data_IF_994449646413
#
_entry.id   IF_994449646413
#
_cell.length_a   1.000
_cell.length_b   1.000
_cell.length_c   1.000
_cell.angle_alpha   90.00
_cell.angle_beta   90.00
_cell.angle_gamma   90.00
#
_symmetry.space_group_name_H-M   'P 1'
#
loop_
_entity.id
_entity.type
_entity.pdbx_description
1 polymer ?
#
# COMPACT_ATOMS: atom_id res chain seq x y z
N UNK A 1 -8.03 37.94 44.24
CA UNK A 1 -7.12 36.75 43.87
C UNK A 1 -7.45 35.98 42.94
N UNK A 2 -8.17 34.78 43.58
CA UNK A 2 -9.43 34.11 42.60
C UNK A 2 -10.13 34.35 41.50
N UNK A 3 -10.67 36.08 41.37
CA UNK A 3 -11.70 36.13 40.93
C UNK A 3 -10.62 36.57 39.66
N UNK A 4 -9.52 37.05 39.43
CA UNK A 4 -9.48 37.33 38.48
C UNK A 4 -8.75 36.15 37.43
N UNK A 5 -8.38 35.30 37.77
CA UNK A 5 -8.17 33.94 37.41
C UNK A 5 -9.03 33.13 36.90
N UNK A 6 -10.49 32.87 37.18
CA UNK A 6 -11.72 32.94 36.78
C UNK A 6 -11.98 33.79 35.36
N UNK A 7 -11.80 34.92 35.41
CA UNK A 7 -12.16 36.16 33.70
C UNK A 7 -10.48 35.69 33.17
N UNK A 8 -9.60 35.70 33.46
CA UNK A 8 -7.90 35.24 33.27
C UNK A 8 -8.00 34.11 32.01
N UNK A 9 -8.17 32.89 32.31
CA UNK A 9 -8.30 31.93 31.74
C UNK A 9 -9.01 31.73 30.88
N UNK A 10 -10.52 32.26 30.80
CA UNK A 10 -11.42 32.04 29.49
C UNK A 10 -10.77 33.26 28.09
N UNK A 11 -10.19 34.23 28.55
CA UNK A 11 -9.59 35.01 27.94
C UNK A 11 -8.35 34.69 27.02
N UNK A 12 -7.89 33.56 27.61
CA UNK A 12 -6.51 32.87 27.42
C UNK A 12 -7.26 31.83 26.23
N UNK A 13 -7.64 31.09 26.21
CA UNK A 13 -8.90 30.08 25.65
C UNK A 13 -9.06 30.78 24.45
N UNK A 14 -9.68 32.01 24.61
CA UNK A 14 -10.71 32.60 23.00
C UNK A 14 -9.39 33.10 22.43
N UNK A 15 -8.48 33.61 22.79
CA UNK A 15 -7.04 33.99 22.14
C UNK A 15 -6.18 32.84 21.12
N UNK A 16 -6.48 31.20 21.47
CA UNK A 16 -5.77 30.41 20.56
C UNK A 16 -5.97 29.92 19.21
N UNK A 17 -7.27 30.25 18.88
CA UNK A 17 -7.79 29.72 18.04
C UNK A 17 -6.83 30.58 16.45
N UNK A 18 -5.53 29.94 16.44
CA UNK A 18 -5.00 29.58 15.31
C UNK A 18 -5.73 28.49 14.04
N UNK A 19 -6.38 29.18 13.45
CA UNK A 19 -7.10 28.53 11.59
C UNK A 19 -5.32 27.87 11.29
N UNK A 20 -5.57 26.90 11.63
CA UNK A 20 -5.12 25.55 10.90
C UNK A 20 -5.23 25.35 9.70
N UNK A 21 -5.27 26.14 8.79
CA UNK A 21 -4.99 26.24 6.84
C UNK A 21 -3.78 25.07 7.03
N UNK A 22 -4.45 24.19 6.56
CA UNK A 22 -3.51 23.16 5.74
C UNK A 22 -3.12 23.53 4.15
N UNK A 23 -2.46 24.22 4.04
CA UNK A 23 -1.95 24.01 2.12
C UNK A 23 -1.45 22.99 2.10
N UNK A 24 -1.81 21.77 1.16
CA UNK A 24 -1.66 20.82 0.73
C UNK A 24 -0.61 21.42 -0.85
N UNK A 25 0.25 22.22 -0.33
CA UNK A 25 1.09 22.70 -1.34
C UNK A 25 2.27 21.64 -1.90
N UNK A 26 1.76 20.44 -2.81
CA UNK A 26 2.17 19.87 -3.36
C UNK A 26 1.66 18.81 -4.15
N UNK A 27 1.63 19.00 -5.90
CA UNK A 27 1.67 17.99 -6.22
C UNK A 27 2.39 16.17 -6.12
N UNK A 28 2.00 15.39 -5.34
CA UNK A 28 2.36 14.12 -5.39
C UNK A 28 2.76 13.43 -6.77
N UNK A 29 3.75 13.81 -7.20
CA UNK A 29 4.40 12.83 -8.68
C UNK A 29 5.09 11.58 -7.93
N UNK A 30 4.61 10.52 -8.42
CA UNK A 30 5.11 9.13 -8.70
C UNK A 30 6.40 9.42 -9.52
N UNK A 31 7.47 9.31 -9.12
CA UNK A 31 8.77 9.39 -10.31
C UNK A 31 9.22 7.71 -10.31
N UNK A 32 8.46 7.16 -10.69
CA UNK A 32 9.12 5.87 -11.40
C UNK A 32 10.08 6.27 -12.46
N UNK A 33 11.13 6.73 -11.96
CA UNK A 33 12.15 6.97 -13.42
C UNK A 33 13.18 5.58 -13.04
N UNK A 34 12.94 4.66 -14.15
CA UNK A 34 14.30 3.20 -14.80
C UNK A 34 14.98 4.35 -15.29
N UNK A 35 15.91 4.09 -14.13
CA UNK A 35 17.23 4.76 -14.18
C UNK A 35 17.93 4.82 -15.44
N UNK A 36 18.08 6.09 -15.28
CA UNK A 36 18.74 7.28 -16.26
C UNK A 36 19.92 7.60 -15.83
N UNK A 37 21.25 7.02 -16.43
CA UNK A 37 22.18 7.81 -15.43
C UNK A 37 23.26 9.03 -16.02
N UNK A 38 22.48 9.93 -15.61
CA UNK A 38 23.82 11.45 -15.70
C UNK A 38 22.84 12.25 -14.19
N UNK A 39 23.69 12.58 -13.11
CA UNK A 39 23.58 13.43 -12.31
C UNK A 39 23.66 14.91 -13.15
N UNK A 40 22.37 15.36 -12.32
CA UNK A 40 22.14 16.95 -12.46
C UNK A 40 23.25 17.73 -11.35
N UNK A 41 23.69 19.02 -11.49
CA UNK A 41 24.55 19.76 -10.92
C UNK A 41 24.15 20.42 -9.44
N UNK A 42 22.73 19.59 -8.53
CA UNK A 42 22.29 20.83 -8.30
C UNK A 42 22.24 20.17 -6.50
N UNK A 43 22.79 19.10 -6.94
CA UNK A 43 22.62 17.98 -5.49
C UNK A 43 23.84 17.98 -4.65
N UNK A 44 24.92 19.10 -5.17
CA UNK A 44 26.11 18.51 -4.82
C UNK A 44 26.41 19.47 -3.36
N UNK A 45 25.68 20.57 -3.17
CA UNK A 45 25.53 21.49 -2.39
C UNK A 45 24.62 21.62 -0.81
N UNK A 46 24.54 20.97 -0.72
CA UNK A 46 24.02 20.59 0.72
C UNK A 46 24.55 19.86 1.69
N UNK A 47 25.63 19.32 1.21
CA UNK A 47 26.61 18.45 1.90
C UNK A 47 27.48 18.65 2.87
N UNK A 48 27.87 20.52 2.79
CA UNK A 48 29.21 20.54 3.43
C UNK A 48 29.12 21.73 4.72
N UNK A 49 28.05 21.75 5.41
CA UNK A 49 28.56 22.08 6.93
C UNK A 49 27.97 20.99 7.68
N UNK A 50 28.71 21.03 8.88
CA UNK A 50 28.83 19.90 10.17
C UNK A 50 29.81 19.12 9.85
N UNK A 51 31.08 18.89 9.91
CA UNK A 51 32.12 18.05 10.28
C UNK A 51 33.54 18.47 10.22
N UNK A 52 33.35 19.22 11.28
CA UNK A 52 34.59 19.82 11.81
C UNK A 52 35.43 18.32 12.53
N UNK A 53 36.97 18.15 11.81
CA UNK A 53 38.50 17.49 12.86
C UNK A 53 38.31 16.16 12.30
N UNK A 54 38.98 15.91 11.28
CA UNK A 54 39.40 13.83 11.37
C UNK A 54 40.74 13.82 12.46
N UNK A 55 40.74 12.95 13.14
CA UNK A 55 42.44 12.19 13.98
C UNK A 55 43.43 12.15 12.27
N UNK A 56 45.03 12.16 13.06
CA UNK A 56 45.95 11.95 12.30
C UNK A 56 46.38 11.04 11.99
N UNK A 57 47.14 10.58 10.80
CA UNK A 57 47.03 9.07 9.84
C UNK A 57 48.12 8.00 10.54
N UNK A 58 48.28 7.09 10.57
CA UNK A 58 49.52 6.42 10.33
C UNK A 58 50.54 6.07 9.01
N UNK A 59 51.25 5.84 9.21
CA UNK A 59 52.17 5.53 7.95
C UNK A 59 52.65 4.74 6.66
N UNK A 60 52.59 5.41 5.86
CA UNK A 60 52.53 4.78 3.78
C UNK A 60 53.29 3.60 3.97
N UNK A 61 52.87 2.53 3.28
CA UNK A 61 53.18 1.55 2.52
C UNK A 61 52.55 1.27 1.33
N UNK A 62 53.14 1.91 0.04
CA UNK A 62 52.59 1.65 -1.39
C UNK A 62 52.14 0.58 -1.70
N UNK A 63 50.63 0.61 -2.10
CA UNK A 63 49.97 -0.64 -2.26
C UNK A 63 49.69 -0.33 -4.06
N UNK A 64 50.36 -1.57 -5.05
CA UNK A 64 50.87 -1.42 -6.43
C UNK A 64 49.16 -1.08 -6.71
N UNK A 65 49.41 -0.66 -8.24
CA UNK A 65 47.48 -0.36 -9.39
C UNK A 65 47.01 -1.62 -9.45
N UNK A 66 45.63 -1.59 -9.25
CA UNK A 66 44.77 -2.50 -9.72
C UNK A 66 44.58 -2.33 -10.79
N UNK A 67 44.79 -3.94 -11.54
CA UNK A 67 44.92 -4.39 -12.63
C UNK A 67 43.33 -4.10 -13.59
N UNK A 68 43.37 -3.89 -14.91
CA UNK A 68 42.38 -3.13 -15.45
C UNK A 68 41.10 -4.40 -15.31
N UNK A 69 39.73 -4.42 -15.40
CA UNK A 69 38.74 -4.95 -15.50
C UNK A 69 38.52 -6.22 -17.00
N UNK A 70 38.53 -7.61 -16.40
CA UNK A 70 38.25 -7.89 -17.72
C UNK A 70 37.07 -7.47 -18.84
N UNK A 71 37.43 -7.67 -20.02
CA UNK A 71 36.47 -7.23 -21.25
C UNK A 71 34.85 -8.04 -20.84
N UNK A 72 33.76 -7.40 -21.35
CA UNK A 72 32.34 -8.28 -21.24
C UNK A 72 32.42 -9.30 -21.81
N UNK A 73 31.78 -10.91 -21.76
CA UNK A 73 31.52 -11.81 -22.38
C UNK A 73 30.59 -11.73 -23.70
N UNK A 74 30.89 -12.57 -24.83
CA UNK A 74 29.84 -12.45 -25.61
C UNK A 74 28.34 -12.89 -25.69
N UNK A 75 27.67 -11.83 -26.14
CA UNK A 75 26.38 -11.87 -26.10
C UNK A 75 25.69 -13.74 -26.38
N UNK A 76 24.76 -14.16 -26.08
CA UNK A 76 24.17 -15.48 -26.17
C UNK A 76 23.26 -15.78 -27.66
N UNK A 77 23.77 -16.82 -28.47
CA UNK A 77 23.04 -16.85 -29.37
C UNK A 77 21.63 -16.95 -29.19
N UNK A 78 21.03 -16.25 -30.60
CA UNK A 78 19.39 -15.75 -30.98
C UNK A 78 18.62 -17.20 -30.66
N UNK A 79 17.28 -17.50 -29.86
CA UNK A 79 16.72 -18.78 -30.02
C UNK A 79 16.26 -18.92 -31.52
N UNK A 80 15.60 -20.15 -32.01
CA UNK A 80 15.15 -21.08 -32.92
C UNK A 80 13.76 -20.27 -33.24
N UNK A 81 13.48 -20.05 -34.67
CA UNK A 81 12.37 -19.78 -34.84
C UNK A 81 10.69 -20.08 -34.64
N UNK A 82 9.83 -19.77 -34.49
CA UNK A 82 8.82 -20.24 -33.93
C UNK A 82 8.29 -21.35 -34.99
N UNK A 83 7.42 -22.45 -34.89
CA UNK A 83 6.90 -23.58 -35.74
C UNK A 83 5.87 -22.53 -36.56
N UNK A 84 5.68 -22.88 -37.57
CA UNK A 84 4.77 -22.56 -38.99
C UNK A 84 2.96 -22.55 -38.55
N UNK A 85 1.74 -21.52 -38.19
CA UNK A 85 0.78 -22.04 -37.96
C UNK A 85 0.12 -22.85 -38.80
N UNK A 86 -1.19 -23.31 -38.83
CA UNK A 86 -1.95 -24.25 -39.14
C UNK A 86 -2.55 -23.33 -40.46
N UNK A 87 -2.81 -24.70 -41.68
CA UNK A 87 -3.44 -23.70 -42.83
C UNK A 87 -4.99 -23.56 -42.50
N UNK A 88 -5.63 -22.42 -43.40
CA UNK A 88 -6.71 -22.02 -43.69
C UNK A 88 -7.64 -23.22 -44.87
N UNK A 89 -8.57 -23.85 -44.20
CA UNK A 89 -9.92 -23.73 -44.94
C UNK A 89 -10.88 -23.22 -45.47
N UNK A 90 -10.82 -22.48 -46.20
CA UNK A 90 -11.95 -21.64 -46.44
C UNK A 90 -12.86 -22.51 -47.92
N UNK A 91 -13.83 -22.38 -47.17
CA UNK A 91 -14.89 -22.69 -48.27
C UNK A 91 -16.05 -22.08 -48.14
N UNK A 92 -17.43 -21.35 -49.15
CA UNK A 92 -17.47 -20.85 -50.04
C UNK A 92 -19.07 -19.66 -49.51
N UNK A 93 -19.14 -18.79 -50.34
CA UNK A 93 -20.36 -17.73 -50.86
C UNK A 93 -22.23 -18.43 -50.57
N UNK A 94 -22.83 -17.63 -50.40
CA UNK A 94 -23.99 -17.46 -50.55
C UNK A 94 -24.80 -16.04 -51.12
N UNK A 95 -25.03 -15.68 -52.19
CA UNK A 95 -25.18 -14.93 -52.25
C UNK A 95 -27.29 -13.72 -52.19
N UNK A 96 -27.43 -12.91 -51.57
CA UNK A 96 -29.02 -12.28 -52.22
C UNK A 96 -29.22 -11.83 -51.01
N UNK A 97 -29.86 -10.89 -50.55
CA UNK A 97 -31.14 -10.12 -51.61
C UNK A 97 -30.86 -8.72 -50.39
N UNK A 98 -30.72 -7.29 -51.17
CA UNK A 98 -30.76 -6.24 -50.77
C UNK A 98 -32.08 -5.19 -51.45
N UNK A 99 -32.46 -4.19 -50.62
CA UNK A 99 -32.03 -2.81 -50.20
C UNK A 99 -32.62 -2.22 -49.07
N UNK A 100 -32.06 -1.34 -48.60
CA UNK A 100 -32.92 0.03 -47.56
C UNK A 100 -32.05 0.86 -46.60
N UNK A 101 -31.58 1.70 -48.05
CA UNK A 101 -31.14 2.95 -47.39
C UNK A 101 -30.73 3.45 -45.84
N UNK A 102 -29.51 4.45 -45.92
CA UNK A 102 -29.11 5.66 -45.02
C UNK A 102 -28.98 5.52 -43.39
N UNK A 103 -28.50 5.79 -42.84
CA UNK A 103 -27.32 6.72 -42.94
C UNK A 103 -26.40 6.22 -41.54
N UNK A 104 -24.76 7.14 -41.85
CA UNK A 104 -23.80 7.30 -40.71
C UNK A 104 -23.70 7.31 -39.49
N UNK A 105 -22.99 6.59 -38.90
CA UNK A 105 -21.77 7.04 -38.30
C UNK A 105 -21.68 6.98 -37.00
N UNK A 106 -21.31 6.04 -36.26
CA UNK A 106 -20.73 5.82 -35.02
C UNK A 106 -20.58 4.52 -34.65
N UNK A 107 -19.19 3.87 -34.99
CA UNK A 107 -18.89 3.00 -34.09
C UNK A 107 -18.17 3.14 -32.90
N UNK A 108 -18.86 3.44 -32.03
CA UNK A 108 -19.10 4.00 -30.60
C UNK A 108 -18.10 2.64 -30.09
N UNK A 109 -16.82 3.38 -29.32
CA UNK A 109 -15.67 2.20 -29.08
C UNK A 109 -16.26 1.01 -27.79
N UNK A 110 -16.53 -0.14 -28.37
CA UNK A 110 -16.28 -1.37 -27.45
C UNK A 110 -14.74 -1.58 -26.49
N UNK A 111 -14.28 -0.58 -26.81
CA UNK A 111 -13.22 -0.45 -26.09
C UNK A 111 -12.49 0.76 -24.90
N UNK A 112 -13.58 0.86 -24.27
CA UNK A 112 -13.66 2.26 -23.22
C UNK A 112 -14.26 1.57 -22.10
N UNK A 113 -14.66 0.55 -21.70
CA UNK A 113 -15.07 -0.42 -20.54
C UNK A 113 -14.16 -1.08 -19.79
N UNK A 114 -13.34 -0.99 -19.89
CA UNK A 114 -11.69 -1.61 -18.90
C UNK A 114 -11.60 -0.05 -18.50
N UNK A 115 -12.48 0.86 -17.88
CA UNK A 115 -12.31 1.92 -17.41
C UNK A 115 -11.33 1.58 -15.92
N UNK A 116 -10.18 1.63 -15.96
CA UNK A 116 -9.17 1.46 -14.72
C UNK A 116 -9.83 1.04 -13.76
N UNK A 117 -9.74 -0.10 -13.38
CA UNK A 117 -10.17 -1.35 -12.39
C UNK A 117 -9.47 -0.62 -11.02
N UNK A 118 -10.15 0.30 -9.79
CA UNK A 118 -8.84 0.54 -9.21
C UNK A 118 -10.53 0.64 -7.90
N UNK A 119 -9.69 0.02 -6.89
CA UNK A 119 -9.84 -1.05 -5.62
C UNK A 119 -8.68 -0.93 -4.74
N UNK A 120 -9.20 -0.01 -3.65
CA UNK A 120 -8.60 0.35 -2.52
C UNK A 120 -9.55 0.82 -1.48
N UNK A 121 -8.89 0.15 -0.08
CA UNK A 121 -9.64 1.16 0.90
C UNK A 121 -8.22 1.29 2.27
N UNK A 122 -8.53 2.14 2.97
CA UNK A 122 -7.45 2.74 4.31
C UNK A 122 -8.99 3.02 5.03
N UNK A 123 -7.93 2.09 6.47
CA UNK A 123 -9.42 2.16 7.61
C UNK A 123 -8.59 1.96 9.42
N UNK A 124 -8.97 2.78 9.51
CA UNK A 124 -8.23 2.92 11.18
C UNK A 124 -9.31 2.51 12.04
N UNK A 125 -9.15 2.41 12.89
CA UNK A 125 -10.14 1.96 14.79
C UNK A 125 -10.63 2.84 15.55
N UNK A 126 -11.90 3.66 15.79
CA UNK A 126 -12.31 4.18 16.45
C UNK A 126 -12.92 3.47 18.03
N UNK A 127 -13.36 2.06 18.32
CA UNK A 127 -13.94 1.72 18.92
C UNK A 127 -12.69 0.53 19.43
N UNK A 128 -12.09 0.43 20.62
CA UNK A 128 -11.43 -0.75 21.20
C UNK A 128 -12.03 -2.03 21.05
N UNK A 129 -11.57 -3.09 20.31
CA UNK A 129 -11.99 -4.46 20.49
C UNK A 129 -11.52 -5.63 21.12
N UNK A 130 -11.97 -6.30 21.75
CA UNK A 130 -11.55 -7.81 22.49
C UNK A 130 -11.78 -8.92 21.84
N UNK A 131 -11.22 -9.59 22.07
CA UNK A 131 -11.47 -11.04 22.19
C UNK A 131 -11.28 -11.84 21.03
N UNK A 132 -11.59 -12.96 20.23
CA UNK A 132 -11.20 -14.00 18.99
C UNK A 132 -11.98 -13.51 17.82
N UNK A 133 -12.44 -12.33 18.04
CA UNK A 133 -12.90 -12.31 16.62
C UNK A 133 -12.48 -11.29 15.29
N UNK A 134 -13.23 -11.44 14.58
CA UNK A 134 -12.84 -10.37 13.78
C UNK A 134 -12.87 -8.90 13.87
N UNK A 135 -11.70 -8.25 13.49
CA UNK A 135 -11.23 -6.97 13.80
C UNK A 135 -11.78 -6.09 13.05
N UNK A 136 -12.70 -5.20 13.71
CA UNK A 136 -14.08 -4.37 13.00
C UNK A 136 -13.12 -2.76 12.87
N UNK A 137 -12.70 -2.82 11.93
CA UNK A 137 -11.80 -1.51 11.68
C UNK A 137 -13.34 -0.15 11.18
N UNK A 138 -13.53 0.54 12.19
CA UNK A 138 -15.06 1.26 12.10
C UNK A 138 -14.39 2.56 11.71
N UNK A 139 -13.49 3.04 11.19
CA UNK A 139 -13.14 4.68 10.65
C UNK A 139 -12.66 4.86 9.36
N UNK A 140 -13.37 4.74 8.57
CA UNK A 140 -13.25 4.60 7.14
C UNK A 140 -12.49 5.84 6.61
N UNK A 141 -11.40 5.42 5.92
CA UNK A 141 -10.53 7.09 5.28
C UNK A 141 -10.53 7.05 3.65
N UNK A 142 -10.48 5.71 3.47
CA UNK A 142 -10.64 5.33 2.12
C UNK A 142 -11.59 4.27 1.56
N UNK A 143 -12.36 3.95 0.46
CA UNK A 143 -12.65 2.90 0.21
C UNK A 143 -13.65 2.64 -1.53
N UNK A 144 -12.30 3.12 -1.95
CA UNK A 144 -12.57 2.59 -3.40
C UNK A 144 -12.89 1.31 -3.66
N UNK A 145 -14.62 1.18 -4.54
CA UNK A 145 -15.21 0.06 -5.08
C UNK A 145 -16.22 -0.27 -3.79
N UNK A 146 -16.00 0.27 -2.70
CA UNK A 146 -17.00 0.11 -1.34
C UNK A 146 -16.87 -1.69 -1.11
N UNK A 147 -15.34 -2.30 -1.42
CA UNK A 147 -15.35 -3.44 -1.24
C UNK A 147 -14.79 -3.83 0.06
N UNK A 148 -14.75 -2.83 0.98
CA UNK A 148 -14.76 -3.06 2.55
C UNK A 148 -15.56 -2.13 3.49
N UNK A 149 -16.14 -3.72 4.64
CA UNK A 149 -17.36 -3.55 5.34
C UNK A 149 -17.04 -3.30 6.63
N UNK A 150 -17.22 -1.82 6.79
CA UNK A 150 -16.61 -1.77 8.65
C UNK A 150 -17.69 -2.10 9.65
N UNK A 151 -18.47 -2.88 9.20
CA UNK A 151 -19.93 -3.48 9.83
C UNK A 151 -19.15 -5.06 10.18
N UNK A 152 -18.81 -6.00 9.35
CA UNK A 152 -18.04 -7.37 9.78
C UNK A 152 -16.53 -6.76 9.76
N UNK A 153 -15.71 -5.65 9.03
CA UNK A 153 -14.64 -5.71 9.18
C UNK A 153 -13.76 -6.23 8.23
N UNK A 154 -14.60 -6.80 7.15
CA UNK A 154 -14.12 -7.68 5.87
C UNK A 154 -14.27 -6.73 4.72
N UNK A 155 -13.10 -7.30 4.04
CA UNK A 155 -12.52 -7.05 2.51
C UNK A 155 -13.18 -7.73 1.45
N UNK A 156 -14.70 -8.45 0.43
CA UNK A 156 -14.90 -8.85 -0.21
C UNK A 156 -14.40 -8.35 -1.43
N UNK A 157 -13.67 -9.59 -1.96
CA UNK A 157 -13.26 -9.41 -3.36
C UNK A 157 -14.56 -9.41 -4.15
N UNK A 158 -14.34 -8.61 -5.31
CA UNK A 158 -15.42 -8.38 -6.48
C UNK A 158 -15.12 -8.75 -7.61
N UNK A 159 -13.77 -8.35 -7.80
CA UNK A 159 -13.06 -8.90 -9.16
C UNK A 159 -12.06 -9.27 -9.01
N UNK A 160 -11.53 -10.75 -9.05
CA UNK A 160 -10.39 -11.71 -9.35
C UNK A 160 -9.43 -10.78 -9.93
N UNK A 161 -7.97 -11.49 -8.88
CA UNK A 161 -6.97 -10.80 -9.12
C UNK A 161 -5.74 -10.29 -8.09
N UNK A 162 -4.70 -10.42 -8.48
CA UNK A 162 -3.67 -9.92 -7.26
C UNK A 162 -3.98 -8.32 -6.43
N UNK A 163 -3.81 -8.40 -5.37
CA UNK A 163 -4.03 -7.91 -4.18
C UNK A 163 -2.66 -7.34 -3.17
N UNK A 164 -2.76 -6.00 -3.14
CA UNK A 164 -1.56 -6.09 -1.70
C UNK A 164 -2.60 -5.50 -0.56
N UNK A 165 -1.85 -6.29 0.67
CA UNK A 165 -2.87 -5.81 2.08
C UNK A 165 -1.66 -5.53 2.85
N UNK A 166 -2.03 -4.33 4.32
CA UNK A 166 -0.95 -4.65 5.14
C UNK A 166 -1.89 -4.36 6.24
N UNK A 167 -1.19 -4.24 7.41
CA UNK A 167 -2.32 -4.23 8.95
C UNK A 167 -0.57 -3.60 9.88
N UNK A 168 -1.24 -2.97 10.70
CA UNK A 168 -0.67 -2.41 11.80
C UNK A 168 -1.58 -2.48 12.99
N UNK A 169 -1.73 -3.03 14.11
CA UNK A 169 -2.59 -3.02 14.99
C UNK A 169 -1.89 -3.21 16.33
N UNK A 170 -2.35 -1.83 16.95
CA UNK A 170 -1.96 -1.35 18.27
C UNK A 170 -2.18 -2.31 19.24
N UNK A 171 -1.94 -3.14 20.28
CA UNK A 171 -2.04 -4.15 21.04
C UNK A 171 -2.14 -3.80 22.25
N UNK A 172 -3.01 -4.18 22.62
CA UNK A 172 -2.52 -4.44 24.68
C UNK A 172 -2.87 -5.76 25.00
N UNK A 173 -2.01 -6.86 25.89
CA UNK A 173 -1.97 -8.30 26.07
C UNK A 173 -1.54 -8.05 27.70
N UNK A 174 -1.90 -9.39 28.33
CA UNK A 174 -1.82 -9.75 29.76
C UNK A 174 0.26 -10.01 30.19
N UNK A 175 0.28 -9.41 31.12
CA UNK A 175 1.33 -9.69 31.64
C UNK A 175 2.26 -11.21 30.84
N UNK A 176 3.42 -11.07 30.35
CA UNK A 176 4.06 -12.12 30.10
C UNK A 176 3.42 -13.34 29.05
N UNK A 177 2.20 -12.86 28.47
CA UNK A 177 1.15 -13.07 27.16
C UNK A 177 1.50 -12.96 25.53
N UNK A 178 1.69 -13.79 24.75
CA UNK A 178 1.93 -13.40 23.72
C UNK A 178 0.52 -13.18 23.08
N UNK A 179 0.48 -12.08 21.69
CA UNK A 179 -0.92 -11.25 21.68
C UNK A 179 -0.63 -11.78 19.77
N UNK A 180 -1.71 -11.57 18.89
CA UNK A 180 -1.70 -12.13 17.51
C UNK A 180 -2.51 -11.32 17.24
N UNK A 181 -2.00 -10.68 15.66
CA UNK A 181 -2.92 -10.13 14.52
C UNK A 181 -2.87 -11.13 13.35
N UNK A 182 -3.69 -12.22 13.28
CA UNK A 182 -3.57 -12.61 11.53
C UNK A 182 -4.64 -12.03 10.72
N UNK A 183 -4.40 -11.90 9.49
CA UNK A 183 -4.87 -11.69 8.24
C UNK A 183 -5.43 -13.25 7.93
N UNK A 184 -6.61 -13.12 7.42
CA UNK A 184 -7.35 -14.37 6.91
C UNK A 184 -7.90 -13.99 5.59
N UNK A 185 -7.83 -15.30 5.03
CA UNK A 185 -8.54 -15.26 3.57
C UNK A 185 -9.73 -16.36 3.90
N UNK A 186 -10.94 -16.22 3.84
CA UNK A 186 -11.96 -17.43 3.76
C UNK A 186 -12.02 -18.27 5.30
N UNK A 187 -11.27 -17.35 6.66
CA UNK A 187 -10.72 -18.57 7.62
C UNK A 187 -9.73 -18.98 7.85
N UNK A 188 -9.06 -19.03 6.56
CA UNK A 188 -7.19 -19.27 6.75
C UNK A 188 -6.57 -18.10 7.14
N UNK A 189 -5.50 -18.15 8.33
CA UNK A 189 -4.44 -17.83 8.32
C UNK A 189 -3.40 -17.27 6.70
N UNK A 190 -2.81 -16.44 6.38
CA UNK A 190 -2.41 -16.00 5.07
C UNK A 190 -1.00 -15.10 5.52
N UNK A 191 -1.15 -14.44 7.00
CA UNK A 191 -0.26 -13.56 7.43
C UNK A 191 -0.63 -13.53 8.71
N UNK A 192 0.70 -13.29 9.44
CA UNK A 192 0.39 -13.50 11.25
C UNK A 192 1.36 -12.43 11.98
N UNK A 193 1.39 -11.93 13.02
CA UNK A 193 2.44 -10.91 13.69
C UNK A 193 1.68 -11.31 15.26
N UNK A 194 3.16 -11.48 15.96
CA UNK A 194 3.68 -11.78 17.25
C UNK A 194 3.89 -10.67 18.04
N UNK A 195 3.52 -10.55 18.83
CA UNK A 195 3.79 -9.50 20.07
C UNK A 195 3.55 -10.07 21.53
N UNK A 196 5.01 -9.81 22.28
CA UNK A 196 4.94 -10.79 23.81
C UNK A 196 6.03 -9.71 24.57
N UNK A 197 5.55 -9.31 25.34
CA UNK A 197 6.36 -8.26 26.15
C UNK A 197 6.44 -9.15 27.86
N UNK A 198 7.13 -8.51 28.08
CA UNK A 198 7.19 -9.45 29.89
C UNK A 198 6.72 -8.70 30.87
N UNK A 199 6.32 -7.81 30.72
CA UNK A 199 5.94 -6.60 31.88
C UNK A 199 4.62 -5.73 30.80
N UNK A 200 3.34 -5.71 31.30
CA UNK A 200 2.56 -4.81 30.44
C UNK A 200 3.01 -3.26 29.37
N UNK A 201 3.22 -3.62 28.61
CA UNK A 201 2.71 -2.69 27.24
C UNK A 201 2.61 -2.88 26.12
N UNK A 202 1.63 -1.98 25.83
CA UNK A 202 1.11 -1.85 24.22
C UNK A 202 2.14 -2.17 23.38
N UNK A 203 2.46 -3.00 22.43
CA UNK A 203 2.58 -3.28 21.37
C UNK A 203 2.48 -3.68 19.83
N UNK A 204 2.85 -3.40 19.19
CA UNK A 204 2.58 -3.43 17.52
C UNK A 204 2.68 -4.58 17.08
N UNK A 205 0.95 -5.46 16.63
CA UNK A 205 1.39 -6.60 15.95
C UNK A 205 0.87 -6.32 14.16
N UNK A 206 2.45 -6.31 13.41
CA UNK A 206 2.10 -5.80 11.97
C UNK A 206 2.62 -6.93 11.02
N UNK A 207 2.15 -7.12 9.47
CA UNK A 207 2.52 -7.71 8.61
C UNK A 207 1.95 -7.02 7.47
N UNK A 208 1.74 -7.62 6.39
CA UNK A 208 1.94 -7.80 5.03
C UNK A 208 1.81 -8.57 3.88
N UNK A 209 1.16 -8.65 3.03
CA UNK A 209 0.83 -10.22 2.21
C UNK A 209 0.22 -9.26 0.75
N UNK A 210 0.89 -10.06 -0.27
CA UNK A 210 0.47 -9.74 -1.36
C UNK A 210 -0.56 -11.40 -2.15
N UNK A 211 -1.77 -11.38 -2.16
CA UNK A 211 -2.35 -12.58 -2.53
C UNK A 211 -3.20 -12.49 -3.57
N UNK A 212 -3.34 -13.83 -4.46
CA UNK A 212 -4.46 -13.37 -5.87
C UNK A 212 -5.95 -13.93 -4.83
N UNK A 213 -7.22 -13.21 -5.46
CA UNK A 213 -8.21 -13.65 -4.85
C UNK A 213 -9.31 -13.96 -6.27
N UNK A 214 -9.86 -14.99 -5.95
CA UNK A 214 -11.15 -15.34 -6.52
C UNK A 214 -12.75 -14.04 -6.18
N UNK A 215 -13.58 -13.68 -6.91
CA UNK A 215 -14.46 -13.21 -6.80
C UNK A 215 -15.49 -13.84 -5.63
N UNK A 216 -15.96 -13.52 -4.73
CA UNK A 216 -16.29 -13.94 -3.27
C UNK A 216 -15.17 -13.68 -1.97
N UNK A 217 -13.76 -13.86 -2.64
CA UNK A 217 -13.18 -14.04 -1.12
C UNK A 217 -13.14 -12.99 -0.29
N UNK A 218 -13.07 -13.53 1.19
CA UNK A 218 -13.07 -12.33 2.36
C UNK A 218 -11.46 -12.12 2.59
N UNK A 219 -11.26 -10.88 3.04
CA UNK A 219 -9.65 -11.01 3.63
C UNK A 219 -10.19 -9.93 4.81
N UNK A 220 -9.65 -10.24 5.90
CA UNK A 220 -9.72 -9.73 7.47
C UNK A 220 -8.90 -10.08 8.32
N UNK A 221 -8.73 -9.12 9.33
CA UNK A 221 -7.24 -9.54 10.03
C UNK A 221 -8.55 -9.79 11.48
N UNK A 222 -7.65 -10.86 12.29
CA UNK A 222 -8.14 -11.59 13.60
C UNK A 222 -7.32 -11.56 14.61
N UNK A 223 -7.79 -11.42 15.62
CA UNK A 223 -7.06 -10.79 16.85
C UNK A 223 -7.30 -11.97 17.86
N UNK A 224 -6.55 -12.61 18.63
CA UNK A 224 -5.89 -13.45 19.96
C UNK A 224 -5.36 -12.74 20.80
N UNK A 225 -5.25 -13.36 22.02
CA UNK A 225 -4.36 -12.75 23.15
C UNK A 225 -4.16 -11.30 23.79
N UNK A 226 -5.04 -10.42 23.23
CA UNK A 226 -5.18 -8.90 23.13
C UNK A 226 -6.32 -8.30 23.15
N UNK A 227 -6.22 -6.70 23.25
CA UNK A 227 -7.06 -5.72 23.04
C UNK A 227 -6.46 -4.91 21.89
N UNK A 228 -7.28 -4.75 20.56
CA UNK A 228 -6.84 -3.82 19.48
C UNK A 228 -6.88 -2.41 20.11
N UNK A 229 -6.29 -1.12 20.32
CA UNK A 229 -6.97 0.42 20.23
C UNK A 229 -6.47 1.52 18.72
N UNK A 230 -7.38 2.11 19.07
CA UNK A 230 -6.81 3.03 17.86
C UNK A 230 -6.73 4.43 18.39
N UNK A 231 -6.03 4.64 19.60
CA UNK A 231 -5.87 5.86 19.66
C UNK A 231 -6.81 6.89 20.33
N UNK A 232 -6.21 7.98 19.96
CA UNK A 232 -6.89 9.26 20.38
C UNK A 232 -7.61 9.85 19.02
N UNK A 233 -6.88 9.55 17.69
CA UNK A 233 -7.31 9.87 16.65
C UNK A 233 -7.55 8.89 15.68
N UNK A 234 -7.72 7.55 15.96
CA UNK A 234 -8.85 6.31 15.40
C UNK A 234 -7.21 5.58 14.75
N UNK A 235 -5.76 6.71 14.46
CA UNK A 235 -5.01 5.71 13.11
C UNK A 235 -3.95 4.78 13.92
N UNK A 236 -4.22 4.46 15.27
CA UNK A 236 -3.21 3.32 15.53
C UNK A 236 -2.91 2.34 15.20
N UNK A 237 -4.28 1.84 15.25
CA UNK A 237 -4.46 0.46 14.36
C UNK A 237 -5.18 0.69 13.15
N UNK A 238 -4.54 0.05 12.09
CA UNK A 238 -5.28 0.34 10.71
C UNK A 238 -4.62 -0.63 9.79
N UNK A 239 -5.87 -0.99 9.00
CA UNK A 239 -6.06 -2.07 8.00
C UNK A 239 -6.13 -1.43 6.25
N UNK A 240 -5.48 -1.87 5.25
CA UNK A 240 -5.20 -1.54 4.55
C UNK A 240 -5.04 -2.15 3.70
N UNK A 241 -5.88 -2.28 1.79
CA UNK A 241 -5.48 -3.09 1.14
C UNK A 241 -5.85 -2.03 -0.62
N UNK A 242 -5.31 -2.78 -1.94
CA UNK A 242 -5.76 -1.95 -2.94
C UNK A 242 -5.04 -3.63 -3.93
N UNK A 243 -5.77 -3.45 -5.26
CA UNK A 243 -5.86 -4.41 -6.37
C UNK A 243 -4.40 -3.76 -7.31
N UNK A 244 -3.75 -4.91 -7.50
CA UNK A 244 -2.31 -4.21 -7.99
C UNK A 244 -3.11 -4.73 -9.45
N UNK A 245 -2.90 -5.97 -9.55
CA UNK A 245 -3.60 -6.34 -11.47
C UNK A 245 -5.05 -7.21 -11.08
N UNK A 246 -5.94 -6.46 -11.98
CA UNK A 246 -6.76 -7.58 -12.22
C UNK A 246 -6.62 -9.11 -12.94
N UNK A 247 -7.30 -10.22 -13.10
CA UNK A 247 -6.98 -10.80 -13.86
C UNK A 247 -7.44 -10.84 -15.39
#
# INVERSE_FOLDING_TARGET
MALALVVAIPLLVQATKISAHYEMMGTCRMICDPYSPKPSATALEVMQDLGAIPPPPPPSFSRGTKGEPGRPGKPGPRGPPGEPGPPDAGKPNLIGITPGTTKSGESGEVGSALGSIKIAFYVGLKNPHEGYEVLRFDDVVTNLGNHYDPTTGKFTCQVSGIYFFTYHVLMRGGDGTSMWADLCKNGQVRASAIAQDADQNYDYASNSVVLHLDSGDEIYVKLDGGKAHGGNNNKYSTFSGFILYPD
#
